data_IF_911856175328
#
_entry.id   IF_911856175328
#
_cell.length_a   1.000
_cell.length_b   1.000
_cell.length_c   1.000
_cell.angle_alpha   90.00
_cell.angle_beta   90.00
_cell.angle_gamma   90.00
#
_symmetry.space_group_name_H-M   'P 1'
#
loop_
_entity.id
_entity.type
_entity.pdbx_description
1 polymer ?
#
# COMPACT_ATOMS: atom_id res chain seq x y z
N UNK A 1 8.44 0.67 20.85
CA UNK A 1 8.95 0.48 22.12
C UNK A 1 7.03 0.77 23.03
N UNK A 2 6.53 -0.04 23.72
CA UNK A 2 5.61 0.00 24.70
C UNK A 2 6.15 -0.17 26.01
N UNK A 3 4.64 0.85 26.56
CA UNK A 3 5.08 0.55 28.28
C UNK A 3 4.03 -0.66 28.91
N UNK A 4 4.46 -1.14 29.30
CA UNK A 4 3.29 -2.04 30.06
C UNK A 4 2.08 -1.38 31.17
N UNK A 5 3.03 -1.27 32.28
CA UNK A 5 2.50 -0.44 33.11
C UNK A 5 2.97 1.47 33.19
N UNK A 6 2.56 2.35 33.46
CA UNK A 6 3.03 3.96 33.59
C UNK A 6 3.36 3.98 35.23
N UNK A 7 2.54 3.17 35.82
CA UNK A 7 3.02 3.30 37.45
C UNK A 7 4.15 3.08 37.79
N UNK A 8 4.78 1.93 36.77
CA UNK A 8 6.39 1.43 37.48
C UNK A 8 7.05 2.24 36.36
N UNK A 9 8.39 2.39 37.31
CA UNK A 9 9.44 3.38 36.76
C UNK A 9 9.93 2.65 35.25
N UNK A 10 10.57 3.04 34.70
CA UNK A 10 10.37 2.33 32.91
C UNK A 10 11.59 1.55 33.27
N UNK A 11 11.64 0.64 33.51
CA UNK A 11 13.07 -0.33 33.39
C UNK A 11 12.66 -1.52 32.24
N UNK A 12 13.87 -1.62 31.99
CA UNK A 12 13.82 -3.48 30.89
C UNK A 12 12.63 -3.99 30.99
N UNK A 13 12.39 -4.26 32.14
CA UNK A 13 11.27 -5.51 32.81
C UNK A 13 10.22 -4.90 32.47
N UNK A 14 9.63 -3.99 32.39
CA UNK A 14 8.20 -3.01 31.96
C UNK A 14 8.44 -2.43 30.71
N UNK A 15 9.47 -2.56 29.98
CA UNK A 15 9.10 -1.87 28.45
C UNK A 15 9.19 -2.89 27.71
N UNK A 16 8.44 -3.18 26.53
CA UNK A 16 8.28 -3.91 25.57
C UNK A 16 8.90 -3.20 24.10
N UNK A 17 10.03 -3.86 23.63
CA UNK A 17 10.33 -3.26 22.60
C UNK A 17 9.85 -4.14 21.14
N UNK A 18 9.37 -3.68 19.96
CA UNK A 18 8.93 -4.28 19.14
C UNK A 18 9.66 -3.78 18.04
N UNK A 19 10.17 -4.86 17.56
CA UNK A 19 10.92 -4.31 16.20
C UNK A 19 9.64 -4.87 14.50
N UNK A 20 9.56 -3.72 13.73
CA UNK A 20 9.13 -4.03 12.66
C UNK A 20 9.46 -5.43 11.60
N UNK A 21 8.84 -6.03 10.77
CA UNK A 21 8.96 -7.14 9.60
C UNK A 21 8.41 -6.79 8.42
N UNK A 22 8.36 -6.02 8.61
CA UNK A 22 7.40 -5.06 7.07
C UNK A 22 7.82 -3.33 7.18
N UNK A 23 8.25 -3.17 5.63
CA UNK A 23 7.92 -1.83 5.61
C UNK A 23 6.55 -1.21 6.43
N UNK A 24 7.10 0.19 6.74
CA UNK A 24 6.40 0.85 7.85
C UNK A 24 5.85 2.16 7.37
N UNK A 25 4.19 2.55 7.82
CA UNK A 25 4.01 4.08 7.12
C UNK A 25 4.94 4.61 8.14
N UNK A 26 5.57 6.14 7.81
CA UNK A 26 6.51 6.92 8.12
C UNK A 26 7.61 7.38 8.41
N UNK A 27 8.24 5.95 7.40
CA UNK A 27 9.59 6.15 6.90
C UNK A 27 9.89 6.99 5.59
N UNK A 28 10.62 7.43 5.75
CA UNK A 28 10.90 9.08 4.27
C UNK A 28 11.11 7.56 3.28
N UNK A 29 11.62 6.53 3.46
CA UNK A 29 12.26 5.67 2.68
C UNK A 29 10.70 5.07 1.95
N UNK A 30 9.69 4.50 3.10
CA UNK A 30 8.49 3.49 2.63
C UNK A 30 7.73 3.74 0.99
N UNK A 31 7.62 5.43 1.11
CA UNK A 31 6.61 5.67 -0.24
C UNK A 31 7.06 5.22 -1.55
N UNK A 32 8.69 5.66 -1.56
CA UNK A 32 9.59 4.92 -2.59
C UNK A 32 9.60 3.67 -2.69
N UNK A 33 9.98 2.73 -2.11
CA UNK A 33 9.34 1.01 -1.48
C UNK A 33 8.47 0.98 -2.24
N UNK A 34 7.33 1.03 -1.78
CA UNK A 34 5.95 0.76 -2.08
C UNK A 34 5.74 1.29 -3.52
N UNK A 35 5.92 2.50 -4.05
CA UNK A 35 5.59 2.88 -5.39
C UNK A 35 6.12 2.31 -6.55
N UNK A 36 7.70 2.37 -5.83
CA UNK A 36 9.28 0.97 -6.88
C UNK A 36 8.36 -0.10 -7.02
N UNK A 37 7.33 -0.79 -5.74
CA UNK A 37 7.22 -2.48 -5.74
C UNK A 37 5.55 -2.94 -6.60
N UNK A 38 4.82 -1.79 -6.85
CA UNK A 38 3.48 -1.53 -7.83
C UNK A 38 3.84 -1.25 -9.24
N UNK A 39 5.12 -0.28 -9.37
CA UNK A 39 5.63 -0.21 -10.37
C UNK A 39 6.38 -1.53 -11.52
N UNK A 40 7.46 -1.96 -10.50
CA UNK A 40 7.83 -3.30 -10.84
C UNK A 40 6.67 -4.04 -11.49
N UNK A 41 5.87 -4.57 -10.53
CA UNK A 41 4.69 -5.80 -11.03
C UNK A 41 3.48 -5.41 -12.07
N UNK A 42 3.38 -4.03 -12.15
CA UNK A 42 2.31 -3.09 -13.24
C UNK A 42 3.15 -3.56 -14.56
N UNK A 43 4.42 -2.88 -14.63
CA UNK A 43 5.08 -3.30 -15.71
C UNK A 43 5.26 -4.49 -16.39
N UNK A 44 5.22 -5.83 -15.35
CA UNK A 44 5.43 -7.40 -15.73
C UNK A 44 4.02 -8.09 -15.58
N UNK A 45 2.67 -7.51 -15.69
CA UNK A 45 1.52 -7.70 -15.52
C UNK A 45 1.19 -7.59 -17.25
N UNK A 46 1.05 -8.83 -18.06
CA UNK A 46 0.61 -9.06 -19.24
C UNK A 46 -0.95 -8.93 -19.65
N UNK A 47 -1.75 -8.78 -18.45
CA UNK A 47 -3.05 -8.25 -18.82
C UNK A 47 -3.29 -6.96 -18.28
N UNK A 48 -4.48 -6.09 -19.24
CA UNK A 48 -4.58 -5.50 -19.08
C UNK A 48 -4.05 -3.83 -19.12
N UNK A 49 -2.94 -3.75 -20.03
CA UNK A 49 -1.88 -2.60 -20.05
C UNK A 49 -2.43 -1.16 -19.67
N UNK A 50 -3.98 -1.30 -20.25
CA UNK A 50 -4.41 0.65 -20.16
C UNK A 50 -4.61 0.73 -18.56
N UNK A 51 -5.05 0.01 -17.63
CA UNK A 51 -5.63 0.01 -16.51
C UNK A 51 -4.29 0.24 -15.56
N UNK A 52 -3.05 -1.07 -16.04
CA UNK A 52 -1.63 -0.40 -15.24
C UNK A 52 -0.80 0.90 -15.84
N UNK A 53 -1.66 1.46 -16.94
CA UNK A 53 -1.18 2.67 -16.98
C UNK A 53 -1.70 3.68 -15.87
N UNK A 54 -2.68 3.90 -16.29
CA UNK A 54 -3.68 4.79 -15.23
C UNK A 54 -3.60 4.43 -13.78
N UNK A 55 -3.38 3.23 -13.42
CA UNK A 55 -3.08 3.19 -11.45
C UNK A 55 -1.24 3.60 -11.76
N UNK A 56 -0.40 4.04 -12.91
CA UNK A 56 0.57 4.34 -12.46
C UNK A 56 0.91 6.12 -12.31
N UNK A 57 -0.08 6.71 -13.16
CA UNK A 57 -0.55 7.57 -13.07
C UNK A 57 -1.42 8.33 -12.16
N UNK A 58 -1.88 7.57 -11.10
CA UNK A 58 -2.83 7.88 -10.58
C UNK A 58 -2.24 7.53 -8.78
N UNK A 59 -1.45 6.85 -8.80
CA UNK A 59 -1.34 6.53 -7.48
C UNK A 59 -0.41 7.38 -6.72
N UNK A 60 -0.49 7.31 -5.50
CA UNK A 60 -0.09 8.46 -4.25
C UNK A 60 0.02 7.39 -3.26
N UNK A 61 1.25 7.16 -2.78
CA UNK A 61 1.40 6.64 -1.96
C UNK A 61 1.04 5.30 -1.63
N UNK A 62 -0.39 5.01 -0.89
CA UNK A 62 -0.84 4.67 -0.11
C UNK A 62 -2.66 4.30 -1.23
N UNK A 63 -2.81 4.98 -1.54
CA UNK A 63 -4.24 5.85 -2.42
C UNK A 63 -3.94 5.57 -3.64
N UNK A 64 -5.36 5.24 -4.12
CA UNK A 64 -5.36 4.99 -5.78
C UNK A 64 -6.73 5.97 -6.26
N UNK A 65 -6.48 7.08 -7.13
CA UNK A 65 -7.55 7.76 -7.56
C UNK A 65 -7.81 7.90 -9.17
N UNK A 66 -9.05 7.09 -9.18
CA UNK A 66 -8.98 6.77 -10.31
C UNK A 66 -10.54 7.47 -10.70
N UNK A 67 -10.42 8.65 -12.11
CA UNK A 67 -11.72 8.81 -12.54
C UNK A 67 -12.52 8.29 -13.43
N UNK A 68 -13.73 8.54 -12.99
CA UNK A 68 -14.51 7.92 -14.25
C UNK A 68 -15.54 8.70 -14.81
N UNK A 69 -16.50 8.16 -16.25
CA UNK A 69 -17.06 8.71 -16.63
C UNK A 69 -18.61 8.98 -15.72
N UNK A 70 -18.89 7.84 -15.99
CA UNK A 70 -20.11 7.31 -15.13
C UNK A 70 -20.52 6.26 -14.51
N UNK A 71 -21.48 5.99 -13.62
CA UNK A 71 -21.67 4.86 -12.77
C UNK A 71 -21.27 3.27 -13.11
N UNK A 72 -21.13 3.03 -14.60
CA UNK A 72 -20.66 1.94 -14.95
C UNK A 72 -19.40 2.07 -15.64
N UNK A 73 -19.07 2.67 -15.37
CA UNK A 73 -17.10 2.95 -15.54
C UNK A 73 -16.43 3.10 -14.96
N UNK A 74 -17.11 3.39 -13.87
CA UNK A 74 -16.55 3.65 -12.16
C UNK A 74 -16.58 2.10 -11.57
N UNK A 75 -17.64 1.45 -11.70
CA UNK A 75 -18.24 0.17 -10.91
C UNK A 75 -16.76 -0.82 -12.13
N UNK A 76 -16.58 -1.20 -13.33
CA UNK A 76 -16.03 -1.49 -14.40
C UNK A 76 -14.21 -1.55 -13.81
N UNK A 77 -13.96 -0.39 -13.88
CA UNK A 77 -12.76 0.47 -13.57
C UNK A 77 -12.19 -0.09 -11.73
N UNK A 78 -13.12 0.02 -10.96
CA UNK A 78 -13.03 -0.58 -9.20
C UNK A 78 -12.71 -2.20 -9.51
N UNK A 79 -13.72 -3.14 -10.35
CA UNK A 79 -13.38 -4.74 -10.02
C UNK A 79 -11.92 -4.72 -11.03
N UNK A 80 -11.61 -4.12 -12.15
CA UNK A 80 -10.41 -4.55 -13.18
C UNK A 80 -9.33 -4.15 -11.79
N UNK A 81 -9.56 -2.78 -11.65
CA UNK A 81 -8.11 -1.98 -10.34
C UNK A 81 -7.94 -3.45 -9.39
N UNK A 82 -9.25 -3.80 -8.66
CA UNK A 82 -9.25 -4.73 -7.60
C UNK A 82 -8.56 -5.83 -8.11
N UNK A 83 -8.87 -6.53 -9.08
CA UNK A 83 -8.19 -7.78 -9.46
C UNK A 83 -6.78 -7.63 -9.89
N UNK A 84 -6.15 -6.42 -10.61
CA UNK A 84 -4.80 -5.96 -10.34
C UNK A 84 -4.09 -6.25 -9.42
N UNK A 85 -4.60 -5.10 -8.26
CA UNK A 85 -4.22 -5.24 -7.40
C UNK A 85 -4.14 -6.75 -5.97
N UNK A 86 -5.27 -7.71 -6.21
CA UNK A 86 -5.59 -8.79 -5.79
C UNK A 86 -4.44 -9.37 -6.03
N UNK A 87 -3.55 -9.69 -7.88
CA UNK A 87 -2.94 -10.09 -7.87
C UNK A 87 -1.32 -9.73 -7.37
N UNK A 88 -1.37 -8.48 -7.16
CA UNK A 88 0.13 -7.72 -6.44
C UNK A 88 0.04 -8.27 -5.26
N UNK A 89 -0.80 -9.34 -4.49
CA UNK A 89 -0.85 -9.53 -3.10
C UNK A 89 -0.87 -8.60 -2.20
N UNK A 90 -1.96 -7.03 -2.99
CA UNK A 90 -1.72 -5.83 -2.02
C UNK A 90 -3.21 -5.17 -1.48
N UNK A 91 -4.22 -6.20 -1.95
CA UNK A 91 -5.70 -6.31 -1.55
C UNK A 91 -6.56 -7.16 -0.85
#
# INVERSE_FOLDING_TARGET
MWVRDISLPPTKEYIVTHRFTRVTFGLNTSPFLLASTIAFHLDHMTSSSDMAKEIKENVYVDNLAIGAKNLEDALSKYYVAKDVFKGLNMN
#
